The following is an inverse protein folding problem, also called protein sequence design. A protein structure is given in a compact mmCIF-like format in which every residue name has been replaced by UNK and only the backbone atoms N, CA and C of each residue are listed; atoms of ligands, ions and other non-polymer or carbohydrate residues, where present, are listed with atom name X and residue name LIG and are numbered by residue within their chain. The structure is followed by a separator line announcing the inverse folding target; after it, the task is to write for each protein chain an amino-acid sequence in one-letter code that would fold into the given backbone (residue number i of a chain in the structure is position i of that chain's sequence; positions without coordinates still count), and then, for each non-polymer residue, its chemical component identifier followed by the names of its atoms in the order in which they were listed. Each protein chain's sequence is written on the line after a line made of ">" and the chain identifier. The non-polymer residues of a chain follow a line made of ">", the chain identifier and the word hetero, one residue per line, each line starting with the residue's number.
data_IF_487613672144
#
_entry.id   IF_487613672144
#
_cell.length_a   1.000
_cell.length_b   1.000
_cell.length_c   1.000
_cell.angle_alpha   90.00
_cell.angle_beta   90.00
_cell.angle_gamma   90.00
#
_symmetry.space_group_name_H-M   'P 1'
#
loop_
_entity.id
_entity.type
_entity.pdbx_description
1 polymer ?
#
# COMPACT_ATOMS: atom_id res chain seq x y z
N UNK A 1 4.30 -0.17 11.22
CA UNK A 1 4.22 1.41 10.79
C UNK A 1 3.74 2.00 11.77
N UNK A 2 2.36 1.74 12.07
CA UNK A 2 1.75 2.53 13.66
C UNK A 2 2.75 3.38 14.60
N UNK A 3 3.47 2.21 15.39
CA UNK A 3 5.01 2.58 16.39
C UNK A 3 5.51 3.98 15.54
N UNK A 4 5.65 3.51 14.45
CA UNK A 4 7.14 4.68 13.74
C UNK A 4 6.31 6.23 13.31
N UNK A 5 4.91 5.55 13.33
CA UNK A 5 3.94 7.29 13.03
C UNK A 5 4.07 7.70 14.64
N UNK A 6 3.93 6.88 15.60
CA UNK A 6 3.54 7.50 16.67
C UNK A 6 5.20 8.24 17.76
N UNK A 7 5.73 7.64 17.03
CA UNK A 7 7.26 7.65 17.27
C UNK A 7 7.66 9.15 16.64
N UNK A 8 7.17 9.65 15.58
CA UNK A 8 7.17 10.61 14.36
C UNK A 8 6.41 11.87 15.01
N UNK A 9 5.51 11.22 16.29
CA UNK A 9 4.58 12.76 16.61
C UNK A 9 3.46 12.18 16.70
N UNK A 10 2.81 11.47 15.12
CA UNK A 10 1.14 11.41 15.47
C UNK A 10 0.76 10.81 16.92
N UNK A 11 -0.22 11.15 17.00
CA UNK A 11 -0.85 10.68 18.15
C UNK A 11 -1.82 9.19 17.76
N UNK A 12 -1.93 8.08 19.10
CA UNK A 12 -2.00 6.52 19.03
C UNK A 12 -3.86 6.98 18.51
N UNK A 13 -4.63 7.66 18.67
CA UNK A 13 -5.87 8.02 18.30
C UNK A 13 -6.10 7.91 17.17
N UNK A 14 -5.40 9.28 16.06
CA UNK A 14 -5.43 9.18 14.61
C UNK A 14 -4.72 8.14 13.96
N UNK A 15 -3.58 8.15 14.19
CA UNK A 15 -2.73 6.85 13.96
C UNK A 15 -3.52 5.38 13.92
N UNK A 16 -4.19 5.03 14.87
CA UNK A 16 -4.91 3.63 14.85
C UNK A 16 -6.00 3.84 14.16
N UNK A 17 -6.89 4.65 14.07
CA UNK A 17 -7.93 4.73 13.00
C UNK A 17 -7.49 4.77 11.36
N UNK A 18 -6.44 6.25 10.91
CA UNK A 18 -5.96 6.15 9.77
C UNK A 18 -5.29 5.20 9.36
N UNK A 19 -4.29 4.73 10.33
CA UNK A 19 -3.65 3.24 9.47
C UNK A 19 -4.87 1.81 9.31
N UNK A 20 -5.61 1.22 10.03
CA UNK A 20 -6.37 0.05 9.50
C UNK A 20 -7.32 0.92 8.81
N UNK A 21 -7.68 1.83 8.46
CA UNK A 21 -8.79 2.37 7.52
C UNK A 21 -8.39 2.68 6.26
N UNK A 22 -7.12 2.62 6.34
CA UNK A 22 -6.31 3.37 4.81
C UNK A 22 -5.74 1.66 4.44
N UNK A 23 -5.63 0.92 4.78
CA UNK A 23 -5.47 -0.50 4.23
C UNK A 23 -6.13 -1.16 3.84
N UNK A 24 -7.31 -1.10 3.83
CA UNK A 24 -8.77 -1.26 3.35
C UNK A 24 -8.92 -0.52 2.27
N UNK A 25 -8.77 0.81 2.00
CA UNK A 25 -9.60 2.16 1.55
C UNK A 25 -8.04 2.38 1.01
N UNK A 26 -7.62 2.70 0.66
CA UNK A 26 -6.15 3.68 0.53
C UNK A 26 -5.50 2.29 -0.20
N UNK A 27 -6.12 2.15 -2.04
CA UNK A 27 -5.53 1.07 -2.64
C UNK A 27 -5.38 1.63 -3.91
N UNK A 28 -4.65 3.03 -3.81
CA UNK A 28 -3.96 3.85 -4.66
C UNK A 28 -3.12 2.70 -5.84
N UNK A 29 -2.28 2.44 -5.04
CA UNK A 29 -1.48 1.09 -5.71
C UNK A 29 -1.92 0.24 -6.83
N UNK A 30 -3.18 -0.37 -5.97
CA UNK A 30 -4.30 -0.86 -6.63
C UNK A 30 -4.55 -1.25 -8.39
N UNK A 31 -4.85 0.45 -7.58
CA UNK A 31 -5.61 1.16 -9.01
C UNK A 31 -4.96 1.64 -10.25
N UNK A 32 -3.69 2.04 -9.57
CA UNK A 32 -2.85 2.83 -10.47
C UNK A 32 -2.27 1.69 -11.45
N UNK A 33 -2.07 0.15 -10.53
CA UNK A 33 -1.46 -1.13 -11.50
C UNK A 33 -2.55 -1.57 -12.54
N UNK A 34 -3.83 -1.74 -11.90
CA UNK A 34 -4.79 -1.83 -12.86
C UNK A 34 -5.17 -1.67 -14.34
N UNK A 35 -4.98 -0.16 -13.47
CA UNK A 35 -4.92 0.73 -15.24
C UNK A 35 -4.15 0.58 -16.32
N UNK A 36 -3.07 0.87 -15.79
CA UNK A 36 -2.01 0.72 -16.03
C UNK A 36 -1.28 -0.72 -17.37
N UNK A 37 -1.98 -1.71 -16.73
CA UNK A 37 -1.45 -3.17 -17.32
C UNK A 37 -2.58 -3.18 -17.76
N UNK A 38 -3.90 -2.57 -17.47
CA UNK A 38 -5.23 -2.79 -18.72
C UNK A 38 -4.56 -2.23 -20.06
N UNK A 39 -4.09 -0.70 -19.84
CA UNK A 39 -3.61 -0.43 -20.98
C UNK A 39 -2.42 -0.28 -21.64
N UNK A 40 -1.64 -0.92 -21.01
CA UNK A 40 -0.52 -1.95 -21.57
C UNK A 40 -0.88 -3.30 -22.14
N UNK A 41 -1.58 -4.06 -22.03
CA UNK A 41 -2.35 -4.98 -22.45
C UNK A 41 -3.21 -4.37 -23.89
N UNK A 42 -3.79 -3.75 -23.81
CA UNK A 42 -4.60 -2.92 -24.91
C UNK A 42 -3.38 -2.92 -26.12
N UNK A 43 -2.63 -1.93 -25.67
CA UNK A 43 -1.09 -1.64 -26.74
C UNK A 43 -0.66 -2.81 -27.07
N UNK A 44 -0.09 -3.65 -26.23
CA UNK A 44 1.09 -4.76 -26.72
C UNK A 44 -0.04 -6.03 -27.53
N UNK A 45 -1.51 -5.80 -27.36
CA UNK A 45 -2.45 -6.06 -28.09
C UNK A 45 -3.19 -5.75 -29.64
N UNK A 46 -2.53 -4.54 -29.67
CA UNK A 46 -2.70 -3.48 -30.82
C UNK A 46 -4.61 -3.24 -30.63
N UNK A 47 -4.76 -3.29 -29.26
CA UNK A 47 -6.80 -3.13 -29.59
C UNK A 47 -6.62 -1.74 -29.10
N UNK A 48 -7.20 -0.65 -29.73
CA UNK A 48 -7.52 0.84 -29.53
C UNK A 48 -8.38 0.73 -28.35
N UNK A 49 -8.32 1.78 -27.74
CA UNK A 49 -9.56 2.26 -26.36
C UNK A 49 -9.81 3.38 -26.96
N UNK A 50 -11.18 3.51 -26.86
CA UNK A 50 -11.88 4.98 -26.58
C UNK A 50 -11.28 5.66 -25.21
N UNK A 51 -11.67 6.80 -24.95
CA UNK A 51 -11.78 7.54 -24.07
C UNK A 51 -12.55 7.02 -22.92
N UNK A 52 -13.82 6.45 -23.62
CA UNK A 52 -14.92 6.19 -22.77
C UNK A 52 -14.67 4.83 -22.08
N UNK A 53 -13.65 4.12 -22.50
CA UNK A 53 -13.51 2.63 -22.33
C UNK A 53 -12.99 3.20 -21.02
N UNK A 54 -11.47 3.70 -21.75
CA UNK A 54 -10.57 3.90 -20.60
C UNK A 54 -11.11 4.43 -18.90
N UNK A 55 -12.22 5.29 -18.97
CA UNK A 55 -12.90 6.00 -18.22
C UNK A 55 -13.58 4.58 -17.27
N UNK A 56 -14.37 4.09 -18.29
CA UNK A 56 -15.18 2.92 -17.59
C UNK A 56 -14.04 1.93 -16.91
N UNK A 57 -13.48 1.76 -17.70
CA UNK A 57 -11.88 0.73 -16.91
C UNK A 57 -11.52 1.18 -15.72
N UNK A 58 -10.94 3.08 -15.59
CA UNK A 58 -10.79 3.18 -14.51
C UNK A 58 -11.86 3.38 -13.27
N UNK A 59 -13.33 3.52 -13.48
CA UNK A 59 -13.89 3.44 -12.89
C UNK A 59 -14.20 2.01 -12.17
N UNK A 60 -14.53 0.98 -12.80
CA UNK A 60 -14.43 -0.57 -12.50
C UNK A 60 -13.10 -0.59 -11.98
N UNK A 61 -11.98 -0.64 -12.44
CA UNK A 61 -10.68 -0.71 -11.34
C UNK A 61 -10.90 -0.16 -9.85
N UNK A 62 -11.35 1.06 -9.38
CA UNK A 62 -11.77 2.02 -8.36
C UNK A 62 -12.33 0.68 -7.49
N UNK A 63 -13.76 0.47 -8.30
CA UNK A 63 -14.67 0.15 -7.46
C UNK A 63 -14.21 -1.57 -7.22
N UNK A 64 -13.42 -2.07 -8.21
CA UNK A 64 -12.79 -3.69 -7.75
C UNK A 64 -11.62 -3.76 -7.07
N UNK A 65 -11.09 -2.70 -7.05
CA UNK A 65 -9.95 -2.69 -5.91
C UNK A 65 -10.60 -2.71 -3.87
N UNK A 66 -11.48 -2.17 -3.93
CA UNK A 66 -11.76 -2.17 -2.51
C UNK A 66 -12.56 -2.91 -2.05
N UNK A 67 -13.00 -4.37 -3.04
CA UNK A 67 -13.07 -5.30 -2.67
C UNK A 67 -12.35 -6.59 -2.94
N UNK A 68 -10.69 -6.09 -3.05
CA UNK A 68 -9.82 -6.97 -2.73
C UNK A 68 -8.86 -6.64 -1.83
N UNK A 69 -8.98 -5.79 -1.12
CA UNK A 69 -8.72 -5.44 0.22
C UNK A 69 -8.59 -6.68 1.23
N UNK A 70 -7.68 -7.34 1.71
CA UNK A 70 -7.70 -8.51 2.61
C UNK A 70 -7.38 -10.35 1.84
N UNK A 71 -7.26 -10.08 1.16
CA UNK A 71 -7.01 -11.32 0.48
C UNK A 71 -5.56 -11.33 -0.26
N UNK A 72 -4.37 -12.22 -0.11
CA UNK A 72 -3.15 -12.24 -0.86
C UNK A 72 -2.75 -13.09 -2.21
N UNK A 73 -2.77 -12.35 -2.58
CA UNK A 73 -2.99 -12.68 -4.28
C UNK A 73 -4.01 -12.43 -4.91
N UNK A 74 -5.01 -11.49 -4.66
CA UNK A 74 -6.56 -11.10 -5.26
C UNK A 74 -5.53 -10.31 -6.06
N UNK A 75 -5.04 -9.35 -6.52
CA UNK A 75 -4.90 -8.00 -7.36
C UNK A 75 -4.36 -8.55 -8.88
N UNK A 76 -4.15 -9.97 -9.17
CA UNK A 76 -4.48 -10.57 -10.27
C UNK A 76 -5.35 -11.09 -10.94
N UNK A 77 -6.51 -11.83 -9.63
CA UNK A 77 -7.52 -11.97 -9.99
C UNK A 77 -8.55 -10.73 -10.20
N UNK A 78 -8.45 -9.19 -9.89
CA UNK A 78 -8.82 -8.47 -9.89
C UNK A 78 -9.00 -7.63 -11.26
N UNK A 79 -7.35 -7.96 -11.46
CA UNK A 79 -7.32 -7.61 -13.17
C UNK A 79 -7.96 -8.54 -13.51
N UNK A 80 -8.01 -9.56 -13.87
CA UNK A 80 -8.52 -10.25 -15.07
C UNK A 80 -10.11 -10.23 -14.43
N UNK A 81 -10.87 -9.80 -13.63
CA UNK A 81 -12.21 -9.24 -13.57
C UNK A 81 -12.48 -8.14 -13.88
N UNK A 82 -11.15 -7.15 -14.15
CA UNK A 82 -11.77 -5.69 -14.56
C UNK A 82 -11.67 -6.44 -16.05
N UNK A 83 -10.22 -6.68 -16.69
CA UNK A 83 -10.10 -7.17 -17.99
C UNK A 83 -11.56 -7.53 -18.15
N UNK A 84 -12.64 -7.75 -17.73
CA UNK A 84 -14.11 -8.59 -18.48
C UNK A 84 -14.56 -7.22 -18.56
N UNK A 85 -14.90 -5.52 -18.48
CA UNK A 85 -15.30 -4.54 -19.01
C UNK A 85 -14.58 -4.50 -20.69
N UNK A 86 -13.09 -4.76 -20.56
CA UNK A 86 -12.86 -4.26 -22.30
C UNK A 86 -12.84 -5.67 -22.52
N UNK A 87 -13.89 -6.37 -23.50
CA UNK A 87 -13.53 -7.95 -24.01
C UNK A 87 -12.73 -7.63 -25.09
N UNK A 88 -12.54 -6.68 -25.98
CA UNK A 88 -11.74 -6.51 -26.54
C UNK A 88 -10.15 -6.62 -26.73
N UNK A 89 -9.35 -6.87 -25.14
CA UNK A 89 -8.39 -7.23 -24.90
C UNK A 89 -8.25 -8.35 -24.23
N UNK A 90 -7.80 -9.25 -25.49
CA UNK A 90 -7.59 -10.83 -25.24
C UNK A 90 -6.77 -11.21 -23.80
N UNK A 91 -8.04 -12.25 -23.14
CA UNK A 91 -7.47 -12.39 -21.69
C UNK A 91 -6.27 -13.33 -21.59
N UNK A 92 -6.01 -14.06 -22.89
CA UNK A 92 -4.44 -14.76 -22.99
C UNK A 92 -3.09 -13.50 -23.07
N UNK A 93 -3.52 -12.48 -22.78
CA UNK A 93 -2.34 -11.12 -22.97
C UNK A 93 -2.26 -11.63 -21.55
N UNK A 94 -3.07 -11.18 -20.61
CA UNK A 94 -2.88 -11.77 -19.34
C UNK A 94 -1.66 -12.83 -18.85
N UNK A 95 -1.24 -13.64 -19.66
CA UNK A 95 -0.10 -14.65 -19.65
C UNK A 95 0.99 -13.70 -19.24
N UNK A 96 1.40 -12.84 -20.22
CA UNK A 96 2.60 -11.95 -19.74
C UNK A 96 2.52 -11.23 -18.62
N UNK A 97 1.59 -10.77 -17.92
CA UNK A 97 1.70 -10.25 -16.66
C UNK A 97 2.27 -11.23 -15.36
N UNK A 98 2.07 -12.16 -15.45
CA UNK A 98 2.40 -13.44 -14.62
C UNK A 98 3.54 -13.30 -13.85
N UNK A 99 4.69 -13.63 -14.63
CA UNK A 99 5.85 -13.53 -14.02
C UNK A 99 6.52 -11.75 -13.18
N UNK A 100 5.12 -11.14 -13.86
CA UNK A 100 5.75 -9.14 -13.60
C UNK A 100 4.61 -9.25 -12.04
N UNK A 101 3.57 -9.78 -12.39
CA UNK A 101 2.71 -9.25 -11.11
C UNK A 101 2.99 -9.38 -9.50
N UNK A 102 3.73 -10.48 -9.73
CA UNK A 102 4.25 -10.97 -7.93
C UNK A 102 5.26 -9.75 -7.51
N UNK A 103 6.30 -9.27 -8.82
CA UNK A 103 7.11 -7.92 -8.52
C UNK A 103 6.42 -6.55 -8.30
N UNK A 104 4.99 -6.72 -8.94
CA UNK A 104 4.48 -5.51 -8.89
C UNK A 104 3.09 -5.72 -7.30
N UNK A 105 3.11 -6.71 -7.02
CA UNK A 105 2.49 -6.31 -5.82
C UNK A 105 3.28 -6.01 -4.64
N UNK A 106 4.72 -6.21 -4.51
CA UNK A 106 5.31 -5.69 -3.90
C UNK A 106 5.22 -4.08 -3.74
N UNK A 107 5.26 -3.78 -5.20
CA UNK A 107 5.67 -2.13 -5.33
C UNK A 107 4.22 -1.32 -5.21
N UNK A 108 2.70 -2.26 -5.17
CA UNK A 108 1.67 -1.82 -4.86
C UNK A 108 1.77 -1.89 -3.57
N UNK A 109 1.97 -2.57 -2.71
CA UNK A 109 2.10 -2.69 -1.38
C UNK A 109 2.76 -1.59 -0.70
N UNK A 110 4.31 -0.67 -1.08
CA UNK A 110 5.02 -0.38 -0.56
C UNK A 110 4.11 1.38 -1.47
N UNK A 111 3.63 1.34 -2.57
CA UNK A 111 2.56 2.76 -2.51
C UNK A 111 1.71 2.93 -1.52
N UNK A 112 1.03 1.80 -1.74
CA UNK A 112 -0.31 1.88 -0.81
C UNK A 112 0.08 2.46 0.81
N UNK A 113 1.51 1.96 1.36
CA UNK A 113 2.33 2.14 2.57
C UNK A 113 2.65 3.60 3.57
N UNK A 114 3.56 4.13 1.80
CA UNK A 114 3.73 5.39 2.05
C UNK A 114 2.23 5.82 2.03
N UNK A 115 1.93 5.81 1.31
CA UNK A 115 0.28 6.91 0.91
C UNK A 115 -0.58 7.32 2.11
N UNK A 116 -0.28 5.94 2.88
CA UNK A 116 -1.28 5.71 4.23
C UNK A 116 -0.53 5.87 5.52
N UNK A 117 1.05 6.60 5.43
CA UNK A 117 2.15 6.89 6.40
C UNK A 117 1.86 8.81 6.35
N UNK A 118 1.73 8.90 4.86
CA UNK A 118 1.53 9.89 4.65
C UNK A 118 0.25 11.01 5.03
N UNK A 119 -0.46 10.22 4.64
CA UNK A 119 -2.25 10.39 4.63
C UNK A 119 -2.23 10.90 6.55
N UNK A 120 -1.86 9.65 7.31
CA UNK A 120 -1.66 9.79 9.30
C UNK A 120 -0.79 10.78 9.73
N UNK A 121 -0.09 11.62 9.26
CA UNK A 121 0.62 12.80 9.19
C UNK A 121 0.04 13.53 8.65
N UNK A 122 -0.58 14.20 7.51
CA UNK A 122 -1.60 14.73 7.40
C UNK A 122 -2.87 15.18 8.29
N UNK A 123 -4.03 14.11 8.09
CA UNK A 123 -4.70 14.19 9.18
C UNK A 123 -3.83 14.41 10.93
N UNK A 124 -3.12 13.96 11.42
CA UNK A 124 -2.80 14.28 12.14
C UNK A 124 -2.73 15.69 12.74
N UNK A 125 -2.21 16.57 11.72
CA UNK A 125 -1.54 17.88 11.44
C UNK A 125 -2.80 18.82 11.20
N UNK A 126 -4.19 17.72 10.74
CA UNK A 126 -5.46 18.86 10.36
C UNK A 126 -6.31 18.95 11.41
N UNK A 127 -5.64 17.59 12.55
CA UNK A 127 -6.85 17.32 13.75
C UNK A 127 -5.51 17.89 15.18
N UNK A 128 -5.00 18.82 15.05
CA UNK A 128 -3.85 19.65 15.77
C UNK A 128 -3.03 18.38 16.79
N UNK A 129 -3.44 17.20 16.02
CA UNK A 129 -2.50 15.80 17.03
C UNK A 129 -1.45 15.56 16.46
N UNK A 130 -0.35 16.33 16.19
CA UNK A 130 0.68 16.15 15.54
C UNK A 130 1.72 16.72 16.10
N UNK A 131 2.80 15.97 17.01
CA UNK A 131 3.82 16.97 17.63
C UNK A 131 4.97 17.29 16.27
N UNK A 132 4.98 18.54 16.25
CA UNK A 132 6.17 19.07 14.62
C UNK A 132 7.45 18.84 15.40
N UNK A 133 7.91 19.38 16.60
CA UNK A 133 9.32 19.61 17.15
C UNK A 133 9.57 18.36 17.10
N UNK A 134 8.72 17.17 17.56
CA UNK A 134 9.08 15.74 17.14
C UNK A 134 9.59 15.13 16.18
N UNK A 135 8.29 15.33 15.36
CA UNK A 135 8.65 14.81 13.97
C UNK A 135 9.66 15.36 13.39
N UNK A 136 9.98 16.77 13.50
CA UNK A 136 11.61 17.48 12.81
C UNK A 136 12.60 16.76 13.18
N UNK A 137 12.68 16.64 14.61
CA UNK A 137 13.81 15.73 15.50
C UNK A 137 13.69 14.64 14.94
N UNK A 138 13.22 13.53 14.66
CA UNK A 138 12.99 12.18 14.04
C UNK A 138 13.07 12.25 12.47
N UNK A 139 12.87 13.15 12.26
CA UNK A 139 13.53 13.14 10.37
C UNK A 139 14.45 13.68 10.32
N UNK A 140 15.25 14.74 11.10
CA UNK A 140 16.82 15.01 11.44
C UNK A 140 17.53 13.83 11.34
N UNK A 141 17.37 13.10 12.44
CA UNK A 141 18.19 11.75 12.70
C UNK A 141 18.37 11.27 11.82
N UNK A 142 17.30 11.02 10.76
CA UNK A 142 17.34 9.94 9.62
C UNK A 142 17.63 8.46 10.19
N UNK A 143 17.65 7.45 9.13
CA UNK A 143 16.86 6.19 9.30
C UNK A 143 17.79 5.43 9.84
N UNK A 144 19.30 6.17 10.35
CA UNK A 144 20.20 4.81 11.43
C UNK A 144 20.07 4.52 12.65
N UNK A 145 19.32 5.58 13.35
CA UNK A 145 18.42 5.27 14.81
C UNK A 145 17.56 3.62 14.99
N UNK A 146 16.64 3.39 13.95
CA UNK A 146 15.95 2.17 13.69
C UNK A 146 16.82 0.81 14.22
N UNK A 147 17.98 0.51 13.39
CA UNK A 147 18.71 -0.41 13.37
C UNK A 147 19.29 -0.51 14.75
N UNK A 148 20.12 0.19 15.08
CA UNK A 148 20.59 0.45 16.41
C UNK A 148 19.44 0.11 17.99
N UNK A 149 18.73 0.54 17.65
CA UNK A 149 16.90 0.89 18.44
C UNK A 149 16.64 -1.46 18.53
N UNK A 150 16.92 -1.94 17.42
CA UNK A 150 16.53 -3.12 17.06
C UNK A 150 17.87 -4.46 17.44
N UNK A 151 18.87 -3.67 17.79
CA UNK A 151 20.06 -4.43 17.92
C UNK A 151 20.27 -4.71 19.51
N UNK A 152 19.80 -3.28 19.80
CA UNK A 152 19.76 -3.05 21.37
C UNK A 152 18.93 -4.20 22.06
N UNK A 153 17.38 -3.97 21.48
CA UNK A 153 16.27 -5.22 21.55
C UNK A 153 16.87 -6.43 21.75
N UNK A 154 17.27 -6.67 20.97
CA UNK A 154 17.45 -8.29 20.67
C UNK A 154 18.48 -8.62 21.70
N UNK A 155 20.27 -7.88 22.35
CA UNK A 155 20.74 -8.06 23.09
C UNK A 155 20.23 -8.13 24.57
N UNK A 156 19.16 -7.88 24.89
CA UNK A 156 17.94 -8.06 26.15
C UNK A 156 16.89 -9.01 26.29
N UNK A 157 17.56 -10.35 25.52
CA UNK A 157 17.09 -11.38 25.88
C UNK A 157 15.67 -11.32 26.92
N UNK A 158 14.70 -12.16 27.31
CA UNK A 158 14.07 -12.35 28.85
C UNK A 158 15.39 -12.68 29.81
N UNK A 159 15.35 -12.02 31.18
CA UNK A 159 16.05 -12.45 31.96
C UNK A 159 15.55 -13.73 32.36
N UNK A 160 16.05 -14.56 32.87
CA UNK A 160 16.38 -16.03 33.33
C UNK A 160 16.05 -15.32 34.65
N UNK A 161 15.00 -15.59 35.30
CA UNK A 161 14.58 -15.52 36.32
C UNK A 161 13.71 -17.25 36.83
N UNK A 162 14.46 -18.13 36.38
CA UNK A 162 14.34 -19.53 36.80
C UNK A 162 15.37 -20.46 37.44
N UNK A 163 16.00 -19.88 38.45
CA UNK A 163 17.06 -20.70 39.41
C UNK A 163 16.59 -20.18 41.03
N UNK A 164 16.43 -20.57 41.48
CA UNK A 164 16.05 -20.38 43.16
C UNK A 164 15.45 -20.87 44.41
N UNK A 165 15.56 -22.69 43.67
CA UNK A 165 14.63 -23.20 45.62
C UNK A 165 13.17 -23.09 45.86
#
# INVERSE_FOLDING_TARGET
>A
MMEKLVRLGASKPVTGLVIPTGYSFNLDGTNIYMTLATLFLAQATNTELSLTQELTLLGVAMLTSKGASGVTGAGFITLAATLAVAPQVPIAALAVLVGVDRFMSECRALTNLVGNGVATLVVARWENQLDREKLRLELDRGPRYVEAARENESVIGPSTEADGR
#
